data_IF_688349879769
#
_entry.id   IF_688349879769
#
_cell.length_a   1.000
_cell.length_b   1.000
_cell.length_c   1.000
_cell.angle_alpha   90.00
_cell.angle_beta   90.00
_cell.angle_gamma   90.00
#
_symmetry.space_group_name_H-M   'P 1'
#
loop_
_entity.id
_entity.type
_entity.pdbx_description
1 polymer ?
#
# COMPACT_ATOMS: atom_id res chain seq x y z
N UNK A 1 5.95 -13.85 -30.60
CA UNK A 1 4.56 -13.93 -29.83
C UNK A 1 5.10 -12.61 -29.10
N UNK A 2 3.53 -11.77 -29.50
CA UNK A 2 3.44 -10.72 -28.94
C UNK A 2 2.96 -10.52 -27.63
N UNK A 3 3.76 -9.15 -26.88
CA UNK A 3 4.03 -8.59 -25.68
C UNK A 3 2.91 -8.62 -25.07
N UNK A 4 2.19 -9.75 -24.25
CA UNK A 4 1.46 -9.56 -23.56
C UNK A 4 1.51 -8.71 -21.86
N UNK A 5 0.77 -8.01 -21.52
CA UNK A 5 1.50 -7.02 -20.44
C UNK A 5 1.10 -8.37 -19.05
N UNK A 6 1.70 -8.45 -18.03
CA UNK A 6 1.62 -9.59 -17.15
C UNK A 6 2.19 -10.65 -17.66
N UNK A 7 2.74 -10.85 -19.00
CA UNK A 7 3.63 -12.41 -19.30
C UNK A 7 4.46 -13.01 -18.01
N UNK A 8 4.14 -13.91 -17.24
CA UNK A 8 4.74 -14.73 -16.44
C UNK A 8 6.67 -15.24 -17.36
N UNK A 9 7.60 -15.02 -16.01
CA UNK A 9 8.83 -15.77 -16.32
C UNK A 9 8.86 -17.31 -15.91
N UNK A 10 9.08 -17.83 -17.25
CA UNK A 10 9.20 -19.25 -17.70
C UNK A 10 10.78 -19.46 -17.19
N UNK A 11 10.88 -20.47 -16.54
CA UNK A 11 12.38 -20.96 -16.08
C UNK A 11 12.86 -21.95 -16.93
N UNK A 12 14.05 -22.11 -17.08
CA UNK A 12 14.68 -22.58 -18.36
C UNK A 12 14.48 -24.27 -17.98
N UNK A 13 14.19 -25.27 -19.17
CA UNK A 13 13.86 -26.33 -19.00
C UNK A 13 14.95 -27.24 -18.71
N UNK A 14 15.06 -27.74 -17.62
CA UNK A 14 16.13 -28.82 -17.01
C UNK A 14 16.03 -30.57 -16.75
N UNK A 15 14.86 -30.94 -17.96
CA UNK A 15 14.71 -32.15 -17.55
C UNK A 15 13.60 -32.43 -16.92
N UNK A 16 12.62 -31.95 -16.27
CA UNK A 16 11.91 -31.62 -15.18
C UNK A 16 10.66 -31.04 -15.84
N UNK A 17 9.63 -30.66 -14.41
CA UNK A 17 8.14 -29.82 -14.13
C UNK A 17 8.77 -28.14 -15.08
N UNK A 18 7.60 -28.22 -16.10
CA UNK A 18 7.77 -26.88 -16.57
C UNK A 18 7.34 -25.90 -15.87
N UNK A 19 8.13 -24.95 -15.29
CA UNK A 19 7.49 -23.71 -13.80
C UNK A 19 7.75 -22.79 -14.59
N UNK A 20 7.19 -21.19 -14.03
CA UNK A 20 7.12 -20.33 -13.86
C UNK A 20 6.90 -20.06 -13.02
N UNK A 21 7.50 -18.49 -12.35
CA UNK A 21 7.47 -17.40 -11.70
C UNK A 21 5.98 -17.04 -11.52
N UNK A 22 5.38 -16.75 -10.45
CA UNK A 22 4.02 -16.43 -10.02
C UNK A 22 4.32 -14.71 -10.76
N UNK A 23 2.87 -14.43 -11.64
CA UNK A 23 3.13 -13.06 -11.68
C UNK A 23 1.57 -11.87 -10.82
N UNK A 24 1.13 -12.59 -9.89
CA UNK A 24 0.20 -12.46 -8.92
C UNK A 24 0.31 -12.96 -7.78
N UNK A 25 -0.60 -12.75 -6.77
CA UNK A 25 -0.73 -13.58 -5.76
C UNK A 25 -2.21 -14.60 -5.70
N UNK A 26 -3.13 -13.88 -6.17
CA UNK A 26 -4.67 -14.49 -6.68
C UNK A 26 -4.45 -15.87 -7.04
N UNK A 27 -3.79 -15.68 -8.04
CA UNK A 27 -3.64 -17.05 -9.10
C UNK A 27 -2.93 -18.03 -8.27
N UNK A 28 -1.98 -17.98 -7.30
CA UNK A 28 -1.65 -19.16 -6.29
C UNK A 28 -3.10 -19.25 -5.33
N UNK A 29 -3.46 -18.23 -4.76
CA UNK A 29 -4.71 -18.45 -3.66
C UNK A 29 -5.61 -19.47 -4.34
N UNK A 30 -5.90 -18.97 -5.84
CA UNK A 30 -6.88 -19.55 -5.84
C UNK A 30 -6.61 -20.79 -6.35
N UNK A 31 -5.32 -21.48 -6.68
CA UNK A 31 -5.00 -22.79 -6.45
C UNK A 31 -4.75 -23.47 -5.06
N UNK A 32 -4.74 -22.71 -4.56
CA UNK A 32 -4.32 -23.20 -2.80
C UNK A 32 -5.80 -23.44 -2.06
N UNK A 33 -6.25 -22.64 -2.84
CA UNK A 33 -7.76 -23.09 -2.08
C UNK A 33 -8.55 -24.36 -2.62
N UNK A 34 -8.34 -24.63 -3.65
CA UNK A 34 -8.83 -25.65 -4.52
C UNK A 34 -8.24 -26.34 -4.37
N UNK A 35 -6.77 -27.01 -4.17
CA UNK A 35 -6.10 -27.68 -4.08
C UNK A 35 -6.70 -28.36 -2.47
N UNK A 36 -6.36 -27.58 -1.25
CA UNK A 36 -6.82 -28.15 0.12
C UNK A 36 -8.49 -27.99 0.25
N UNK A 37 -9.58 -28.32 -1.16
CA UNK A 37 -10.82 -28.12 -0.72
C UNK A 37 -11.48 -27.11 0.51
N UNK A 38 -10.84 -25.87 0.43
CA UNK A 38 -11.26 -24.52 1.31
C UNK A 38 -12.53 -24.20 0.40
N UNK A 39 -13.94 -24.31 1.51
CA UNK A 39 -14.65 -23.61 1.25
C UNK A 39 -15.08 -22.10 1.54
N UNK A 40 -14.09 -21.69 2.64
CA UNK A 40 -14.49 -20.53 2.96
C UNK A 40 -12.91 -20.14 3.94
N UNK A 41 -12.23 -18.60 3.22
CA UNK A 41 -11.23 -18.35 3.92
C UNK A 41 -11.38 -17.13 3.93
N UNK A 42 -10.75 -16.08 5.02
CA UNK A 42 -9.85 -14.84 4.67
C UNK A 42 -8.43 -14.83 5.09
N UNK A 43 -7.69 -14.33 4.55
CA UNK A 43 -6.05 -14.03 4.29
C UNK A 43 -5.70 -12.98 3.70
N UNK A 44 -4.80 -12.39 4.29
CA UNK A 44 -3.76 -11.73 3.50
C UNK A 44 -2.77 -12.45 3.44
N UNK A 45 -1.76 -12.23 2.20
CA UNK A 45 -0.18 -12.38 1.42
C UNK A 45 0.69 -11.08 1.14
N UNK A 46 1.62 -10.81 1.78
CA UNK A 46 2.76 -9.97 1.42
C UNK A 46 3.82 -10.78 0.30
N UNK A 47 3.96 -10.98 -0.61
CA UNK A 47 4.92 -11.20 -1.76
C UNK A 47 5.40 -10.62 -2.59
N UNK A 48 6.92 -10.91 -2.77
CA UNK A 48 7.57 -10.57 -4.29
C UNK A 48 6.82 -11.49 -5.88
N UNK A 49 6.14 -10.26 -6.08
CA UNK A 49 5.99 -11.47 -8.08
C UNK A 49 6.70 -10.77 -9.10
N UNK A 50 6.90 -11.31 -10.11
CA UNK A 50 7.52 -10.99 -11.32
C UNK A 50 6.72 -10.86 -12.65
N UNK A 51 7.07 -9.77 -13.38
CA UNK A 51 6.25 -9.68 -14.23
C UNK A 51 7.38 -8.91 -15.38
N UNK A 52 7.32 -9.40 -16.86
CA UNK A 52 8.10 -9.21 -17.60
C UNK A 52 7.80 -8.07 -18.75
N UNK A 53 6.94 -6.77 -17.86
CA UNK A 53 6.95 -5.41 -18.14
C UNK A 53 8.42 -4.76 -18.82
N UNK A 54 8.08 -3.91 -19.27
CA UNK A 54 8.71 -2.87 -19.60
C UNK A 54 8.78 -1.71 -18.21
N UNK A 55 10.62 -1.90 -17.61
CA UNK A 55 10.71 -1.26 -16.58
C UNK A 55 10.81 0.34 -16.84
N UNK A 56 10.04 0.99 -15.75
CA UNK A 56 9.89 2.48 -15.72
C UNK A 56 9.90 3.01 -14.11
N UNK A 57 9.99 4.10 -13.84
CA UNK A 57 10.12 4.66 -12.53
C UNK A 57 8.96 4.40 -12.17
N UNK A 58 8.80 3.54 -10.45
CA UNK A 58 7.72 2.82 -9.58
C UNK A 58 7.02 1.50 -10.65
N UNK A 59 8.04 1.09 -11.42
CA UNK A 59 7.50 0.09 -12.79
C UNK A 59 8.39 -0.90 -12.43
N UNK A 60 8.64 -2.02 -11.60
CA UNK A 60 10.20 -2.70 -11.68
C UNK A 60 9.17 -4.31 -12.41
N UNK A 61 10.31 -4.78 -12.44
CA UNK A 61 10.40 -7.02 -12.99
C UNK A 61 9.79 -7.09 -11.72
N UNK A 62 10.67 -6.71 -10.88
CA UNK A 62 10.07 -8.04 -9.50
C UNK A 62 9.20 -6.64 -8.37
N UNK A 63 8.38 -6.44 -7.52
CA UNK A 63 8.32 -6.13 -6.70
C UNK A 63 7.11 -6.67 -5.68
N UNK A 64 6.73 -5.99 -4.43
CA UNK A 64 5.64 -6.45 -3.72
C UNK A 64 4.75 -6.12 -4.06
N UNK A 65 3.84 -7.09 -3.99
CA UNK A 65 2.16 -6.77 -3.91
C UNK A 65 1.54 -7.38 -2.22
N UNK A 66 0.89 -6.14 -1.71
CA UNK A 66 -0.20 -6.86 -0.38
C UNK A 66 -1.38 -7.13 -0.92
N UNK A 67 -1.99 -8.01 -0.63
CA UNK A 67 -3.00 -8.99 -1.38
C UNK A 67 -4.16 -9.30 0.12
N UNK A 68 -5.22 -8.87 0.60
CA UNK A 68 -6.16 -9.16 1.20
C UNK A 68 -7.70 -9.81 0.09
N UNK A 69 -7.48 -10.94 0.68
CA UNK A 69 -8.76 -11.67 0.24
C UNK A 69 -9.72 -12.34 1.04
N UNK A 70 -10.50 -12.56 0.65
CA UNK A 70 -11.87 -13.01 0.76
C UNK A 70 -12.81 -14.31 0.30
N UNK A 71 -12.25 -15.69 0.58
CA UNK A 71 -12.96 -16.61 -0.14
C UNK A 71 -13.84 -17.33 0.51
N UNK A 72 -15.36 -17.51 0.07
CA UNK A 72 -16.47 -18.12 0.58
C UNK A 72 -18.22 -17.39 0.02
N UNK A 73 -18.77 -18.22 -0.15
CA UNK A 73 -20.15 -18.13 -0.63
C UNK A 73 -20.82 -17.34 0.53
N UNK A 74 -21.18 -16.01 0.73
CA UNK A 74 -21.75 -15.31 1.11
C UNK A 74 -22.86 -14.82 0.67
N UNK A 75 -23.90 -14.68 1.18
CA UNK A 75 -25.26 -14.18 0.73
C UNK A 75 -25.72 -12.73 0.16
N UNK A 76 -24.22 -12.06 0.32
CA UNK A 76 -24.24 -10.82 0.15
C UNK A 76 -23.23 -9.89 -0.03
N UNK A 77 -23.20 -8.93 -0.82
CA UNK A 77 -21.76 -7.78 -0.75
C UNK A 77 -21.02 -7.22 0.32
N UNK A 78 -21.82 -7.87 1.75
CA UNK A 78 -20.74 -7.79 2.67
C UNK A 78 -19.16 -8.24 2.56
N UNK A 79 -18.77 -8.57 1.79
CA UNK A 79 -17.14 -9.09 2.14
C UNK A 79 -16.58 -8.32 0.91
N UNK A 80 -17.38 -7.63 -0.11
CA UNK A 80 -17.03 -6.73 -0.58
C UNK A 80 -16.61 -4.91 0.03
N UNK A 81 -17.38 -4.68 0.75
CA UNK A 81 -17.58 -3.30 1.34
C UNK A 81 -16.83 -3.73 2.57
N UNK A 82 -16.30 -5.06 3.04
CA UNK A 82 -15.34 -5.00 4.05
C UNK A 82 -14.12 -4.96 3.80
N UNK A 83 -13.78 -5.26 1.86
CA UNK A 83 -12.52 -5.28 1.30
C UNK A 83 -12.73 -3.91 1.19
N UNK A 84 -13.07 -3.15 0.76
CA UNK A 84 -13.22 -1.47 0.58
C UNK A 84 -13.09 -0.75 1.86
N UNK A 85 -13.83 -1.09 2.78
CA UNK A 85 -13.13 -0.07 3.88
C UNK A 85 -12.24 -0.59 4.37
N UNK A 86 -11.26 -1.91 4.38
CA UNK A 86 -10.47 -2.32 5.00
C UNK A 86 -9.39 -1.39 4.14
N UNK A 87 -9.67 -0.92 2.73
CA UNK A 87 -8.55 -0.42 1.92
C UNK A 87 -8.57 0.92 2.27
N UNK A 88 -9.85 1.64 2.46
CA UNK A 88 -9.83 3.22 3.15
C UNK A 88 -8.96 3.39 4.12
N UNK A 89 -9.04 2.36 5.11
CA UNK A 89 -8.51 2.47 6.68
C UNK A 89 -6.91 2.33 6.20
N UNK A 90 -6.11 1.48 5.27
CA UNK A 90 -5.23 1.06 4.92
C UNK A 90 -4.13 2.68 4.05
N UNK A 91 -5.18 3.17 3.04
CA UNK A 91 -4.98 4.59 3.06
C UNK A 91 -4.71 5.90 3.75
N UNK A 92 -5.69 5.91 4.68
CA UNK A 92 -5.55 6.59 5.75
C UNK A 92 -4.36 6.74 6.81
N UNK A 93 -3.87 4.96 7.31
CA UNK A 93 -2.85 5.05 8.22
C UNK A 93 -1.68 5.21 7.42
N UNK A 94 -1.33 4.92 5.95
CA UNK A 94 -0.01 5.26 5.45
C UNK A 94 0.14 6.64 5.47
N UNK A 95 -0.85 7.97 5.58
CA UNK A 95 -0.91 9.53 5.31
C UNK A 95 -0.01 10.07 4.24
N UNK A 96 -0.14 9.18 2.99
CA UNK A 96 0.45 9.66 1.89
C UNK A 96 0.08 10.45 0.96
N UNK A 97 -0.89 11.29 1.72
CA UNK A 97 -1.37 12.44 1.17
C UNK A 97 -2.96 12.41 0.26
N UNK A 98 -3.47 13.03 -0.69
CA UNK A 98 -4.73 13.06 -1.22
C UNK A 98 -4.08 11.88 -2.77
N UNK A 99 -5.18 11.14 -2.59
CA UNK A 99 -5.49 9.93 -3.55
C UNK A 99 -7.13 10.21 -4.54
N UNK A 100 -7.30 10.47 -5.52
CA UNK A 100 -8.03 10.78 -6.12
C UNK A 100 -8.49 10.65 -7.67
N UNK A 101 -9.37 10.63 -7.97
CA UNK A 101 -10.28 10.63 -9.21
C UNK A 101 -9.65 11.95 -10.18
N UNK A 102 -9.11 11.88 -11.85
CA UNK A 102 -8.26 12.83 -12.11
C UNK A 102 -9.59 13.42 -12.82
N UNK A 103 -9.78 14.57 -12.47
CA UNK A 103 -10.45 15.92 -12.51
C UNK A 103 -10.26 16.22 -13.96
N UNK A 104 -10.74 16.21 -15.51
CA UNK A 104 -10.53 17.53 -16.41
C UNK A 104 -11.91 18.06 -15.71
N UNK A 105 -11.84 19.28 -15.15
CA UNK A 105 -12.49 20.34 -15.13
C UNK A 105 -12.29 21.21 -16.15
N UNK A 106 -12.52 21.67 -17.28
CA UNK A 106 -12.63 23.12 -17.98
C UNK A 106 -13.34 24.27 -17.08
N UNK A 107 -11.71 24.42 -17.09
CA UNK A 107 -11.44 26.02 -16.18
C UNK A 107 -13.00 26.91 -16.16
N UNK A 108 -13.09 27.31 -14.83
CA UNK A 108 -14.20 28.30 -14.37
C UNK A 108 -13.10 29.44 -13.74
N UNK A 109 -13.13 30.51 -14.33
CA UNK A 109 -12.56 31.88 -13.49
C UNK A 109 -12.93 32.54 -12.73
N UNK A 110 -12.40 32.75 -11.57
CA UNK A 110 -12.14 33.98 -10.36
C UNK A 110 -11.49 33.99 -9.10
N UNK A 111 -10.60 34.69 -9.10
CA UNK A 111 -10.07 35.49 -7.96
C UNK A 111 -9.73 34.23 -6.84
N UNK A 112 -8.53 35.48 -5.83
CA UNK A 112 -7.38 35.07 -5.09
C UNK A 112 -7.92 34.59 -3.64
N UNK A 113 -9.03 35.24 -3.56
CA UNK A 113 -9.94 35.24 -2.01
C UNK A 113 -10.28 33.59 -2.18
N UNK A 114 -10.56 32.84 -2.92
CA UNK A 114 -10.88 31.69 -2.78
C UNK A 114 -10.10 30.36 -2.06
N UNK A 115 -8.75 30.58 -2.77
CA UNK A 115 -7.47 30.27 -2.18
C UNK A 115 -7.32 29.50 -0.72
N UNK A 116 -6.95 30.74 0.10
CA UNK A 116 -6.91 30.88 1.36
C UNK A 116 -8.30 30.06 1.80
N UNK A 117 -9.38 30.58 1.75
CA UNK A 117 -11.08 29.55 2.45
C UNK A 117 -10.75 28.15 1.93
N UNK A 118 -10.34 28.02 0.49
CA UNK A 118 -10.47 26.63 0.02
C UNK A 118 -9.25 26.03 0.85
N UNK A 119 -8.00 26.43 1.29
CA UNK A 119 -7.08 25.99 1.85
C UNK A 119 -7.38 25.51 3.76
N UNK A 120 -8.28 26.47 4.31
CA UNK A 120 -8.58 26.28 5.52
C UNK A 120 -9.80 25.74 5.75
N UNK A 121 -11.18 25.45 4.52
CA UNK A 121 -11.54 24.26 4.22
C UNK A 121 -11.02 22.55 4.17
N UNK A 122 -10.48 22.68 3.14
CA UNK A 122 -9.38 21.51 2.91
C UNK A 122 -8.96 20.59 4.07
N UNK A 123 -8.12 21.73 4.94
CA UNK A 123 -7.79 21.37 6.47
C UNK A 123 -8.27 21.11 7.48
N UNK A 124 -10.18 21.67 7.04
CA UNK A 124 -10.97 21.52 7.93
C UNK A 124 -12.13 19.97 7.67
N UNK A 125 -11.69 20.08 6.40
CA UNK A 125 -12.67 19.04 5.36
C UNK A 125 -11.39 18.19 5.03
N UNK A 126 -11.30 16.72 6.19
CA UNK A 126 -11.31 15.50 5.25
C UNK A 126 -11.78 15.05 3.48
N UNK A 127 -11.19 16.35 2.72
CA UNK A 127 -11.40 15.82 1.37
C UNK A 127 -10.61 15.70 0.35
N UNK A 128 -10.65 15.01 -0.62
CA UNK A 128 -9.61 14.50 -1.89
C UNK A 128 -9.18 12.63 -1.38
N UNK A 129 -9.40 12.19 -1.03
CA UNK A 129 -8.92 10.72 -1.14
C UNK A 129 -10.08 10.10 -1.38
N UNK A 130 -10.24 9.96 -2.84
CA UNK A 130 -11.61 8.71 -3.40
C UNK A 130 -10.96 7.33 -3.88
N UNK A 131 -11.33 6.34 -4.03
CA UNK A 131 -11.76 5.24 -4.39
C UNK A 131 -12.65 4.91 -5.21
N UNK A 132 -12.24 4.83 -7.04
CA UNK A 132 -13.17 4.56 -8.13
C UNK A 132 -13.65 3.22 -7.58
N UNK A 133 -14.77 2.96 -7.88
CA UNK A 133 -15.83 1.76 -7.55
C UNK A 133 -16.49 1.69 -9.17
N UNK A 134 -16.67 0.38 -9.42
CA UNK A 134 -17.45 0.14 -10.85
C UNK A 134 -17.83 -1.53 -10.52
N UNK A 135 -18.71 -1.79 -11.48
CA UNK A 135 -19.26 -2.99 -11.54
C UNK A 135 -19.29 -3.77 -13.15
N UNK A 136 -18.72 -5.08 -13.34
CA UNK A 136 -18.39 -5.66 -14.24
C UNK A 136 -19.63 -6.06 -14.57
N UNK A 137 -21.02 -6.39 -14.37
CA UNK A 137 -21.96 -6.33 -15.33
C UNK A 137 -22.85 -5.38 -15.39
N UNK A 138 -22.70 -4.08 -14.26
CA UNK A 138 -22.95 -2.77 -14.93
C UNK A 138 -21.96 -2.00 -16.22
N UNK A 139 -20.68 -2.46 -16.41
CA UNK A 139 -20.61 -1.82 -17.82
C UNK A 139 -20.88 -2.71 -18.61
N UNK A 140 -20.71 -4.36 -18.37
CA UNK A 140 -21.55 -5.41 -19.65
C UNK A 140 -22.60 -4.97 -20.16
N UNK A 141 -23.87 -4.65 -19.37
CA UNK A 141 -24.96 -3.92 -19.38
C UNK A 141 -24.25 -2.56 -19.90
N UNK A 142 -24.01 -1.46 -20.19
CA UNK A 142 -23.69 -0.49 -20.81
C UNK A 142 -23.41 -0.53 -21.82
N UNK A 143 -22.61 -1.46 -21.81
CA UNK A 143 -22.17 -2.08 -23.90
C UNK A 143 -23.14 -2.54 -24.35
N UNK A 144 -24.24 -3.84 -23.72
CA UNK A 144 -25.42 -3.76 -24.69
C UNK A 144 -26.26 -2.93 -24.76
N UNK A 145 -26.17 -2.13 -24.09
CA UNK A 145 -27.88 -0.57 -24.00
C UNK A 145 -27.19 0.19 -25.46
N UNK A 146 -26.13 0.31 -25.46
CA UNK A 146 -24.90 0.81 -26.85
C UNK A 146 -25.30 0.29 -27.96
N UNK A 147 -25.43 -0.89 -27.63
CA UNK A 147 -25.20 -2.03 -29.16
C UNK A 147 -23.92 -2.25 -29.30
N UNK A 148 -22.90 -2.89 -28.23
CA UNK A 148 -21.81 -3.16 -29.13
C UNK A 148 -22.53 -4.92 -28.91
N UNK A 149 -21.67 -5.74 -29.97
CA UNK A 149 -21.74 -6.91 -30.03
C UNK A 149 -20.90 -7.76 -29.03
N UNK A 150 -21.32 -8.65 -28.51
CA UNK A 150 -20.68 -9.45 -26.85
C UNK A 150 -19.16 -10.00 -27.80
N UNK A 151 -18.86 -9.97 -28.32
CA UNK A 151 -17.89 -10.37 -28.32
C UNK A 151 -16.97 -9.76 -28.59
N UNK A 152 -17.10 -8.69 -28.74
CA UNK A 152 -15.68 -7.39 -28.45
C UNK A 152 -15.81 -6.80 -27.30
N UNK A 153 -16.96 -7.24 -26.61
CA UNK A 153 -16.77 -6.58 -24.86
C UNK A 153 -15.31 -6.17 -24.63
N UNK A 154 -14.75 -7.56 -24.24
CA UNK A 154 -13.48 -7.76 -23.67
C UNK A 154 -12.73 -6.37 -24.55
N UNK A 155 -12.52 -6.30 -26.03
CA UNK A 155 -11.58 -5.81 -26.70
C UNK A 155 -11.82 -3.96 -26.40
N UNK A 156 -13.41 -4.15 -26.73
CA UNK A 156 -13.36 -2.50 -26.18
C UNK A 156 -13.63 -1.79 -24.32
N UNK A 157 -13.44 -2.70 -23.97
CA UNK A 157 -13.61 -2.58 -22.45
C UNK A 157 -11.77 -1.96 -22.46
N UNK A 158 -10.89 -2.72 -22.74
CA UNK A 158 -9.27 -3.00 -22.90
C UNK A 158 -9.08 -1.38 -23.82
N UNK A 159 -9.97 -0.45 -24.58
CA UNK A 159 -9.76 0.86 -25.02
C UNK A 159 -10.62 1.61 -23.82
N UNK A 160 -11.75 1.62 -23.23
CA UNK A 160 -12.13 2.24 -22.42
C UNK A 160 -10.77 2.34 -20.84
N UNK A 161 -10.35 1.46 -20.79
CA UNK A 161 -9.42 1.29 -19.52
C UNK A 161 -8.08 2.13 -19.91
N UNK A 162 -8.06 2.77 -21.44
CA UNK A 162 -6.80 3.54 -21.16
C UNK A 162 -7.12 4.97 -21.39
N UNK A 163 -8.48 5.53 -21.11
CA UNK A 163 -9.29 6.46 -20.18
C UNK A 163 -8.61 7.21 -19.22
N UNK A 164 -8.18 6.83 -18.78
CA UNK A 164 -6.99 7.14 -17.15
C UNK A 164 -5.52 8.54 -18.00
N UNK A 165 -5.30 7.97 -19.76
CA UNK A 165 -4.30 8.62 -20.24
C UNK A 165 -4.36 9.32 -21.30
N UNK A 166 -5.66 8.75 -21.86
CA UNK A 166 -5.60 9.32 -23.66
C UNK A 166 -6.84 9.93 -23.19
N UNK A 167 -6.98 11.04 -24.05
CA UNK A 167 -8.78 11.61 -24.84
C UNK A 167 -9.37 10.87 -24.82
N UNK A 168 -10.99 10.54 -24.35
CA UNK A 168 -11.84 10.22 -25.47
C UNK A 168 -12.10 9.90 -26.97
N UNK A 169 -11.64 11.34 -27.18
CA UNK A 169 -11.16 11.44 -28.82
C UNK A 169 -10.30 10.36 -29.34
N UNK A 170 -9.00 10.30 -28.72
CA UNK A 170 -7.88 9.07 -29.03
C UNK A 170 -8.94 7.42 -28.95
N UNK A 171 -9.39 7.19 -27.82
CA UNK A 171 -10.18 5.92 -27.69
C UNK A 171 -11.46 5.66 -28.54
N UNK A 172 -12.05 6.79 -28.74
CA UNK A 172 -12.81 6.81 -30.26
C UNK A 172 -12.43 6.65 -31.48
N UNK A 173 -11.16 6.93 -31.79
CA UNK A 173 -10.65 6.05 -32.98
C UNK A 173 -10.12 4.61 -32.73
N UNK A 174 -9.94 4.44 -32.00
CA UNK A 174 -9.03 3.49 -31.66
C UNK A 174 -10.29 2.28 -31.89
N UNK A 175 -11.78 2.46 -31.16
CA UNK A 175 -12.99 2.04 -30.86
C UNK A 175 -12.91 1.65 -32.39
N UNK A 176 -13.22 2.75 -33.25
CA UNK A 176 -13.93 2.69 -34.75
C UNK A 176 -12.78 2.12 -35.74
N UNK A 177 -11.66 2.66 -35.91
CA UNK A 177 -10.83 2.48 -36.79
C UNK A 177 -10.06 0.96 -36.68
N UNK A 178 -9.74 0.36 -35.24
CA UNK A 178 -8.83 -0.83 -35.04
C UNK A 178 -9.96 -1.87 -34.82
N UNK A 179 -11.08 -1.59 -33.66
CA UNK A 179 -11.88 -2.60 -33.08
C UNK A 179 -13.34 -2.95 -33.75
N UNK A 180 -13.60 -1.96 -35.17
CA UNK A 180 -14.95 -1.99 -36.12
C UNK A 180 -15.87 -1.96 -35.11
N UNK A 181 -15.61 -0.84 -34.61
CA UNK A 181 -16.91 -0.24 -34.22
C UNK A 181 -17.46 0.77 -35.01
N UNK A 182 -19.40 0.76 -34.61
CA UNK A 182 -19.42 1.86 -35.74
C UNK A 182 -19.37 3.22 -35.04
N UNK A 183 -19.69 4.74 -35.96
CA UNK A 183 -19.29 6.18 -34.80
C UNK A 183 -20.26 6.08 -33.64
N UNK A 184 -21.46 5.70 -34.05
CA UNK A 184 -22.82 5.94 -33.18
C UNK A 184 -22.50 5.54 -31.90
N UNK A 185 -22.38 4.12 -32.13
CA UNK A 185 -22.32 3.24 -30.71
C UNK A 185 -20.75 3.47 -29.79
N UNK A 186 -19.78 4.04 -30.61
CA UNK A 186 -18.60 4.65 -30.36
C UNK A 186 -19.20 6.11 -29.28
N UNK A 187 -20.00 6.75 -29.88
CA UNK A 187 -20.43 7.93 -29.45
C UNK A 187 -21.39 7.72 -28.22
N UNK A 188 -22.37 6.79 -28.29
CA UNK A 188 -23.05 6.32 -27.15
C UNK A 188 -21.99 5.80 -25.60
N UNK A 189 -21.43 5.13 -26.01
CA UNK A 189 -20.40 4.33 -24.97
C UNK A 189 -19.89 5.78 -24.72
N UNK A 190 -19.24 7.22 -24.85
CA UNK A 190 -19.35 8.50 -24.70
C UNK A 190 -19.72 9.16 -23.60
N UNK A 191 -20.96 8.88 -23.98
CA UNK A 191 -21.80 9.70 -22.87
C UNK A 191 -21.96 9.01 -21.78
N UNK A 192 -21.94 7.66 -21.64
CA UNK A 192 -21.76 6.89 -20.11
C UNK A 192 -20.96 6.90 -19.45
N UNK A 193 -19.29 6.38 -20.31
CA UNK A 193 -18.09 6.75 -19.62
C UNK A 193 -17.70 7.87 -19.20
N UNK A 194 -18.09 8.87 -19.84
CA UNK A 194 -17.77 10.01 -19.10
C UNK A 194 -18.54 10.70 -17.41
N UNK A 195 -19.68 9.79 -16.92
CA UNK A 195 -20.45 9.92 -15.81
C UNK A 195 -20.05 9.12 -14.72
N UNK A 196 -19.35 10.34 -14.11
CA UNK A 196 -18.69 9.54 -12.49
C UNK A 196 -19.38 10.78 -11.32
N UNK A 197 -19.61 9.89 -10.07
CA UNK A 197 -20.23 11.00 -9.29
C UNK A 197 -20.00 10.28 -7.96
N UNK A 198 -20.69 10.89 -6.95
CA UNK A 198 -21.08 10.76 -5.73
C UNK A 198 -21.83 9.20 -5.65
N UNK A 199 -21.51 7.91 -4.85
CA UNK A 199 -22.21 6.56 -5.08
C UNK A 199 -23.75 6.65 -5.69
N UNK A 200 -24.25 7.04 -4.27
CA UNK A 200 -25.36 7.04 -3.74
C UNK A 200 -26.64 7.86 -5.21
N UNK A 201 -26.08 9.21 -5.37
CA UNK A 201 -26.20 9.97 -6.17
C UNK A 201 -26.62 9.37 -7.78
N UNK A 202 -25.30 8.67 -8.38
CA UNK A 202 -24.95 8.53 -9.31
C UNK A 202 -26.00 7.23 -9.73
N UNK A 203 -25.94 6.42 -8.53
CA UNK A 203 -26.55 4.89 -8.78
C UNK A 203 -28.33 5.97 -8.91
N UNK A 204 -29.22 6.48 -7.95
CA UNK A 204 -30.21 6.59 -8.08
C UNK A 204 -30.41 6.99 -9.21
N UNK A 205 -29.65 7.83 -10.53
CA UNK A 205 -30.02 8.39 -11.79
C UNK A 205 -29.72 7.61 -12.67
N UNK A 206 -28.80 6.34 -12.32
CA UNK A 206 -29.06 5.25 -12.93
C UNK A 206 -30.16 4.30 -12.70
N UNK A 207 -30.66 4.16 -12.06
CA UNK A 207 -32.13 3.71 -11.42
C UNK A 207 -33.49 4.88 -11.40
N UNK A 208 -33.03 5.87 -12.05
CA UNK A 208 -34.48 6.19 -12.54
C UNK A 208 -35.46 5.68 -13.66
N UNK A 209 -37.06 6.42 -13.13
CA UNK A 209 -37.88 5.30 -14.42
C UNK A 209 -38.01 5.87 -15.77
N UNK A 210 -37.82 4.90 -16.41
CA UNK A 210 -37.28 4.78 -17.74
C UNK A 210 -35.38 4.56 -18.43
N UNK A 211 -35.25 4.21 -17.42
CA UNK A 211 -33.59 3.83 -17.40
C UNK A 211 -33.38 2.67 -18.12
N UNK A 212 -32.58 2.75 -19.01
CA UNK A 212 -32.31 1.79 -19.99
C UNK A 212 -31.27 0.40 -19.40
N UNK A 213 -30.76 1.05 -18.06
CA UNK A 213 -30.13 0.66 -17.10
C UNK A 213 -30.91 -0.67 -16.48
N UNK A 214 -31.87 -0.15 -15.74
CA UNK A 214 -33.09 -0.37 -15.35
C UNK A 214 -33.82 -1.72 -16.28
N UNK A 215 -33.96 -1.74 -16.89
CA UNK A 215 -34.73 -2.87 -18.10
C UNK A 215 -33.46 -4.08 -18.71
N UNK A 216 -32.67 -3.44 -18.87
CA UNK A 216 -31.30 -4.74 -19.44
C UNK A 216 -31.19 -5.49 -17.99
N UNK A 217 -31.35 -6.81 -18.36
CA UNK A 217 -30.80 -8.31 -17.79
C UNK A 217 -29.87 -8.23 -17.02
N UNK A 218 -29.07 -7.87 -17.75
CA UNK A 218 -27.02 -7.69 -17.11
C UNK A 218 -26.73 -6.99 -15.96
N UNK A 219 -27.09 -5.52 -16.55
CA UNK A 219 -27.20 -4.28 -15.13
C UNK A 219 -28.16 -4.44 -14.24
N UNK A 220 -29.21 -5.19 -14.41
CA UNK A 220 -30.15 -4.86 -13.08
C UNK A 220 -29.67 -5.13 -12.11
N UNK A 221 -29.31 -6.73 -11.73
CA UNK A 221 -28.56 -7.60 -10.60
C UNK A 221 -27.34 -6.24 -10.06
N UNK A 222 -26.77 -6.00 -10.76
CA UNK A 222 -25.11 -4.98 -10.43
C UNK A 222 -25.50 -3.63 -9.72
N UNK A 223 -27.10 -3.00 -9.99
CA UNK A 223 -27.87 -1.97 -9.74
C UNK A 223 -28.33 -2.50 -7.89
N UNK A 224 -28.85 -3.33 -8.22
CA UNK A 224 -29.06 -3.79 -7.03
C UNK A 224 -28.04 -4.32 -5.43
N UNK A 225 -27.01 -4.88 -6.05
CA UNK A 225 -25.93 -5.39 -5.73
C UNK A 225 -25.20 -3.82 -5.09
N UNK A 226 -25.11 -2.98 -6.04
CA UNK A 226 -24.18 -1.80 -5.80
C UNK A 226 -24.98 -1.10 -4.71
N UNK A 227 -26.28 -0.74 -4.07
CA UNK A 227 -27.29 -0.51 -3.59
C UNK A 227 -26.76 -0.80 -2.48
N UNK A 228 -26.98 -2.15 -2.08
CA UNK A 228 -26.53 -2.72 -0.43
C UNK A 228 -25.61 -2.38 -0.50
N UNK A 229 -24.24 -2.62 -1.09
CA UNK A 229 -22.73 -1.82 -1.01
C UNK A 229 -22.79 -0.40 -0.23
N UNK A 230 -23.39 0.17 -1.11
CA UNK A 230 -23.70 1.80 -0.75
C UNK A 230 -23.87 1.83 0.64
N UNK A 231 -24.79 1.64 1.00
CA UNK A 231 -25.42 1.06 2.51
C UNK A 231 -24.58 0.94 3.46
N UNK A 232 -23.70 -0.22 2.78
CA UNK A 232 -22.86 -0.49 3.83
C UNK A 232 -21.97 0.04 3.98
N UNK A 233 -21.38 0.82 3.19
CA UNK A 233 -19.95 1.78 3.24
C UNK A 233 -20.54 3.10 4.04
N UNK A 234 -21.84 3.42 3.49
CA UNK A 234 -22.56 4.47 4.22
C UNK A 234 -22.39 4.76 5.57
N UNK A 235 -22.84 3.23 6.54
CA UNK A 235 -23.03 2.25 7.74
C UNK A 235 -21.59 2.07 8.64
N UNK A 236 -20.17 2.20 7.45
CA UNK A 236 -18.80 1.60 7.92
C UNK A 236 -18.35 3.11 7.98
N UNK A 237 -18.75 4.47 7.54
CA UNK A 237 -18.20 5.85 7.17
C UNK A 237 -17.26 5.77 6.38
N UNK A 238 -17.47 5.38 5.29
CA UNK A 238 -16.41 5.07 4.38
C UNK A 238 -17.17 5.44 2.93
N UNK A 239 -18.16 5.82 2.54
CA UNK A 239 -18.92 6.09 1.62
C UNK A 239 -18.54 7.49 0.81
N UNK A 240 -18.09 8.67 1.38
CA UNK A 240 -17.33 9.51 1.04
C UNK A 240 -15.83 9.50 0.40
N UNK A 241 -15.38 8.31 0.87
CA UNK A 241 -14.30 7.64 -0.27
C UNK A 241 -14.31 6.81 -1.20
N UNK A 242 -15.41 6.88 -1.87
CA UNK A 242 -16.00 6.53 -2.56
C UNK A 242 -16.32 7.28 -4.12
N UNK A 243 -15.95 6.83 -5.19
CA UNK A 243 -16.83 7.51 -6.38
C UNK A 243 -17.16 6.51 -7.52
N UNK A 244 -18.53 6.80 -7.94
CA UNK A 244 -18.77 5.51 -8.75
C UNK A 244 -18.34 6.07 -10.39
N UNK A 245 -17.72 5.34 -10.98
CA UNK A 245 -17.22 5.66 -11.82
C UNK A 245 -17.42 4.81 -13.31
N UNK A 246 -18.08 5.17 -13.97
CA UNK A 246 -18.30 4.10 -15.47
C UNK A 246 -16.88 3.75 -16.47
N UNK A 247 -16.34 4.80 -16.07
CA UNK A 247 -15.38 4.46 -16.81
C UNK A 247 -14.14 3.43 -16.81
N UNK A 248 -14.25 3.02 -15.09
CA UNK A 248 -13.27 2.08 -14.41
C UNK A 248 -13.53 0.66 -15.41
N UNK A 249 -13.22 0.28 -16.69
CA UNK A 249 -12.90 -1.02 -17.19
C UNK A 249 -11.90 -1.76 -16.43
N UNK A 250 -10.95 -1.50 -15.68
CA UNK A 250 -9.38 -2.17 -15.30
C UNK A 250 -9.94 -3.46 -14.63
N UNK A 251 -9.36 -4.48 -15.22
CA UNK A 251 -9.47 -6.07 -14.98
C UNK A 251 -8.83 -6.30 -15.30
N UNK A 252 -8.06 -7.58 -14.67
CA UNK A 252 -7.74 -8.96 -15.04
C UNK A 252 -9.09 -9.73 -15.56
N UNK A 253 -9.13 -10.05 -16.55
CA UNK A 253 -10.22 -10.88 -17.36
C UNK A 253 -11.45 -11.97 -16.44
N UNK A 254 -10.76 -12.15 -15.21
CA UNK A 254 -11.41 -12.87 -14.13
C UNK A 254 -12.33 -12.13 -13.37
N UNK A 255 -12.71 -10.91 -13.27
CA UNK A 255 -13.59 -10.05 -12.45
C UNK A 255 -14.82 -10.40 -12.72
N UNK A 256 -15.53 -10.66 -11.68
CA UNK A 256 -17.31 -11.27 -12.44
C UNK A 256 -18.03 -10.39 -11.50
N UNK A 257 -17.53 -9.47 -10.51
CA UNK A 257 -18.41 -8.83 -9.53
C UNK A 257 -18.52 -7.11 -9.76
N UNK A 258 -17.85 -6.60 -8.51
CA UNK A 258 -17.48 -5.13 -8.02
C UNK A 258 -16.01 -5.35 -8.78
N UNK A 259 -15.61 -4.12 -8.78
CA UNK A 259 -14.07 -3.80 -9.23
C UNK A 259 -13.99 -2.41 -8.32
N UNK A 260 -12.71 -2.11 -7.97
CA UNK A 260 -12.29 -0.88 -7.46
C UNK A 260 -10.88 -0.69 -7.99
N UNK A 261 -10.48 0.98 -7.54
CA UNK A 261 -8.84 0.95 -7.87
C UNK A 261 -9.03 2.35 -7.42
N UNK A 262 -7.87 2.83 -6.51
CA UNK A 262 -7.22 4.10 -5.67
C UNK A 262 -6.00 4.21 -6.55
N UNK A 263 -6.13 5.62 -6.72
CA UNK A 263 -4.89 6.34 -7.79
C UNK A 263 -4.27 7.31 -6.85
N UNK A 264 -3.34 7.38 -6.78
CA UNK A 264 -3.02 9.05 -6.07
C UNK A 264 -2.53 10.36 -7.10
N UNK A 265 -2.53 11.20 -6.37
CA UNK A 265 -2.78 12.71 -7.03
C UNK A 265 -1.74 13.54 -6.26
N UNK A 266 -1.04 13.33 -5.43
CA UNK A 266 0.38 13.84 -5.79
C UNK A 266 1.04 14.30 -6.69
N UNK A 267 1.93 15.30 -6.32
CA UNK A 267 2.89 16.37 -7.33
C UNK A 267 3.45 14.80 -7.98
N UNK A 268 3.57 13.54 -7.34
CA UNK A 268 4.22 12.29 -8.62
C UNK A 268 3.27 11.50 -9.18
N UNK A 269 3.57 11.55 -10.49
CA UNK A 269 2.64 10.41 -11.18
C UNK A 269 2.88 9.08 -10.73
N UNK A 270 2.34 8.31 -9.82
CA UNK A 270 3.35 6.98 -9.98
C UNK A 270 1.34 6.05 -10.06
N UNK A 271 0.55 6.82 -10.36
CA UNK A 271 -0.59 6.11 -11.08
C UNK A 271 -1.94 5.20 -9.98
N UNK A 272 -2.36 4.24 -10.12
CA UNK A 272 -3.30 3.25 -9.14
C UNK A 272 -1.97 2.40 -7.83
N UNK A 273 -2.33 2.75 -6.88
CA UNK A 273 -1.92 2.69 -5.78
C UNK A 273 -2.42 1.01 -5.02
N UNK A 274 -3.21 1.10 -5.49
CA UNK A 274 -4.46 -0.48 -5.10
C UNK A 274 -5.09 -0.78 -6.11
N UNK A 275 -5.37 -1.81 -6.33
CA UNK A 275 -6.70 -2.14 -7.03
C UNK A 275 -7.25 -3.43 -6.35
N UNK A 276 -8.61 -3.71 -6.64
CA UNK A 276 -9.02 -5.01 -6.87
C UNK A 276 -10.75 -5.30 -7.09
N UNK A 277 -10.98 -6.56 -6.52
CA UNK A 277 -12.86 -6.50 -7.14
C UNK A 277 -13.22 -8.20 -6.68
N UNK A 278 -14.64 -8.68 -7.18
CA UNK A 278 -14.79 -10.18 -7.26
C UNK A 278 -14.60 -10.55 -8.22
N UNK A 279 -14.06 -11.73 -8.02
CA UNK A 279 -13.57 -12.97 -9.19
C UNK A 279 -14.05 -14.32 -8.84
N UNK A 280 -15.07 -14.32 -9.04
CA UNK A 280 -15.85 -15.46 -8.48
C UNK A 280 -15.94 -17.16 -9.25
N UNK A 281 -15.16 -16.84 -10.60
CA UNK A 281 -14.86 -18.08 -11.05
C UNK A 281 -13.40 -18.96 -10.97
N UNK A 282 -12.86 -17.75 -10.60
CA UNK A 282 -11.13 -18.09 -10.98
C UNK A 282 -10.72 -19.47 -9.76
N UNK A 283 -11.36 -19.35 -8.74
CA UNK A 283 -11.19 -20.79 -7.66
C UNK A 283 -11.50 -22.13 -8.33
N UNK A 284 -12.46 -22.11 -8.94
CA UNK A 284 -13.06 -22.98 -9.76
C UNK A 284 -12.60 -23.51 -11.29
N UNK A 285 -12.11 -22.65 -11.69
CA UNK A 285 -10.71 -23.30 -12.31
C UNK A 285 -9.54 -24.23 -12.40
N UNK A 286 -9.50 -24.09 -10.97
CA UNK A 286 -8.68 -25.20 -10.08
C UNK A 286 -9.50 -26.21 -9.78
N UNK A 287 -10.29 -26.14 -9.52
CA UNK A 287 -11.06 -27.65 -8.59
C UNK A 287 -12.31 -28.11 -8.87
N UNK A 288 -12.74 -28.64 -8.54
CA UNK A 288 -14.37 -29.00 -8.84
C UNK A 288 -15.50 -28.31 -8.27
N UNK A 289 -15.31 -27.34 -7.83
CA UNK A 289 -16.43 -26.57 -6.99
C UNK A 289 -16.32 -25.21 -7.03
N UNK A 290 -17.06 -24.36 -7.69
CA UNK A 290 -16.80 -22.61 -7.52
C UNK A 290 -16.51 -22.43 -5.76
N UNK A 291 -15.97 -21.16 -5.41
CA UNK A 291 -15.88 -20.63 -4.53
C UNK A 291 -15.66 -19.32 -4.66
N UNK A 292 -16.79 -18.51 -4.88
CA UNK A 292 -16.84 -17.21 -4.95
C UNK A 292 -15.54 -16.35 -3.78
N UNK A 293 -15.06 -15.04 -4.63
CA UNK A 293 -13.83 -14.34 -3.86
C UNK A 293 -14.31 -13.36 -4.14
N UNK A 294 -13.96 -12.29 -3.59
CA UNK A 294 -13.28 -10.92 -3.74
C UNK A 294 -12.05 -10.18 -2.70
N UNK A 295 -11.05 -9.38 -3.38
CA UNK A 295 -9.99 -9.42 -2.47
C UNK A 295 -9.38 -7.64 -3.30
N UNK A 296 -8.18 -7.28 -2.59
CA UNK A 296 -7.67 -6.03 -2.88
C UNK A 296 -6.13 -6.41 -2.81
N UNK A 297 -5.38 -5.68 -3.78
CA UNK A 297 -3.86 -5.63 -3.82
C UNK A 297 -3.67 -4.04 -3.87
N UNK A 298 -2.64 -4.21 -2.67
CA UNK A 298 -1.73 -2.82 -2.98
C UNK A 298 -0.55 -3.00 -3.59
N UNK A 299 -0.10 -2.21 -3.64
CA UNK A 299 1.08 -1.63 -4.66
C UNK A 299 2.34 -0.99 -4.12
N UNK A 300 2.66 -1.69 -3.02
CA UNK A 300 3.84 -1.09 -1.57
C UNK A 300 4.79 -0.42 -2.64
N UNK A 301 5.41 -0.76 -3.53
CA UNK A 301 6.33 -0.47 -4.11
C UNK A 301 6.56 1.36 -4.42
N UNK A 302 4.53 1.60 -4.73
CA UNK A 302 4.21 3.35 -5.07
C UNK A 302 4.41 3.71 -4.32
N UNK A 303 3.75 2.78 -2.88
CA UNK A 303 3.71 3.50 -1.29
C UNK A 303 5.22 3.91 -1.38
N UNK A 304 5.73 3.02 -1.06
CA UNK A 304 7.70 3.74 -0.79
C UNK A 304 7.83 4.90 -1.53
N UNK A 305 7.54 4.99 -2.52
CA UNK A 305 8.16 6.03 -3.16
C UNK A 305 7.27 7.04 -2.93
N UNK A 306 6.14 7.54 -3.16
CA UNK A 306 5.55 8.55 -2.09
C UNK A 306 6.12 8.91 -1.10
N UNK A 307 6.42 7.78 -0.28
CA UNK A 307 7.08 8.21 1.24
C UNK A 307 8.05 8.47 1.80
N UNK A 308 9.39 8.47 0.19
CA UNK A 308 10.65 8.72 0.00
C UNK A 308 10.09 9.98 0.02
N UNK A 309 9.41 10.65 -0.93
CA UNK A 309 9.81 11.71 -1.38
C UNK A 309 8.83 12.80 -0.33
N UNK A 310 8.09 12.30 0.16
CA UNK A 310 7.65 13.04 1.56
C UNK A 310 8.89 13.44 2.28
N UNK A 311 9.48 12.03 2.86
CA UNK A 311 10.32 12.41 3.90
C UNK A 311 11.62 13.09 2.81
N UNK A 312 12.12 13.60 1.74
CA UNK A 312 12.92 14.51 1.33
C UNK A 312 12.35 15.84 1.17
N UNK A 313 10.98 15.93 1.50
CA UNK A 313 10.67 17.44 1.70
C UNK A 313 10.39 17.73 3.09
N UNK A 314 10.40 16.99 3.98
CA UNK A 314 10.46 17.49 5.20
C UNK A 314 12.27 17.16 5.80
N UNK A 315 13.22 18.14 5.82
CA UNK A 315 14.06 18.53 5.85
C UNK A 315 14.32 18.05 7.34
N UNK A 316 13.61 18.11 7.98
CA UNK A 316 13.96 17.79 9.49
C UNK A 316 13.83 15.96 9.92
N UNK A 317 13.54 15.31 8.98
CA UNK A 317 12.89 13.54 8.90
C UNK A 317 14.32 12.98 8.31
N UNK A 318 15.23 12.46 8.84
CA UNK A 318 15.96 11.75 7.80
C UNK A 318 15.88 10.07 8.78
N UNK A 319 15.45 9.20 7.40
CA UNK A 319 15.77 7.98 7.90
C UNK A 319 16.80 6.74 8.40
N UNK A 320 16.78 6.57 9.77
CA UNK A 320 17.24 5.57 10.26
C UNK A 320 17.38 4.00 9.45
N UNK A 321 18.59 3.64 8.99
CA UNK A 321 18.88 2.49 8.36
C UNK A 321 19.10 1.09 9.74
N UNK A 322 19.19 2.02 10.93
CA UNK A 322 19.29 0.45 12.15
C UNK A 322 18.70 1.29 13.15
N UNK A 323 18.45 0.56 14.21
CA UNK A 323 17.20 0.41 15.60
C UNK A 323 18.43 0.88 16.26
N UNK A 324 19.58 0.77 16.51
CA UNK A 324 20.23 1.21 17.41
C UNK A 324 20.25 2.19 18.52
N UNK A 325 20.22 1.96 20.03
CA UNK A 325 19.59 3.08 20.88
C UNK A 325 21.20 3.70 21.54
N UNK A 326 22.02 2.34 22.44
CA UNK A 326 23.22 2.82 22.52
C UNK A 326 24.40 2.14 21.84
N UNK A 327 25.32 3.30 21.53
CA UNK A 327 26.86 2.76 21.14
C UNK A 327 27.88 3.12 22.02
N UNK A 328 28.26 1.73 22.37
CA UNK A 328 29.38 1.40 23.89
C UNK A 328 30.63 1.59 23.30
N UNK A 329 30.97 2.90 23.25
CA UNK A 329 32.30 3.39 22.74
C UNK A 329 33.58 3.31 23.64
N UNK A 330 34.80 2.46 23.14
CA UNK A 330 36.45 2.19 23.98
C UNK A 330 37.03 2.42 23.24
N UNK A 331 37.78 3.45 24.19
CA UNK A 331 39.10 3.91 23.39
C UNK A 331 40.52 3.31 23.67
N UNK A 332 40.26 2.12 24.07
CA UNK A 332 41.43 0.80 24.09
C UNK A 332 41.06 -0.22 24.23
N UNK A 333 41.85 -1.24 23.48
CA UNK A 333 42.10 -2.58 23.38
C UNK A 333 41.29 -3.69 25.22
N UNK A 334 42.05 -3.10 25.67
CA UNK A 334 41.81 -3.57 27.15
C UNK A 334 41.08 -3.59 27.72
N UNK A 335 39.77 -2.44 27.03
CA UNK A 335 38.64 -1.98 27.53
C UNK A 335 37.57 -2.66 26.68
N UNK A 336 37.83 -3.69 25.90
CA UNK A 336 37.45 -4.54 25.24
C UNK A 336 36.10 -5.71 25.99
N UNK A 337 36.61 -6.52 26.93
CA UNK A 337 35.72 -7.14 27.73
C UNK A 337 34.94 -6.21 29.12
N UNK A 338 35.13 -5.00 29.12
CA UNK A 338 34.33 -4.02 29.74
C UNK A 338 33.04 -3.99 28.60
N UNK A 339 33.60 -3.21 27.77
CA UNK A 339 32.31 -3.16 26.22
C UNK A 339 31.82 -4.41 25.74
N UNK A 340 32.00 -5.74 25.93
CA UNK A 340 31.09 -6.98 25.88
C UNK A 340 29.77 -7.07 26.39
N UNK A 341 30.66 -6.76 28.49
CA UNK A 341 30.02 -7.00 29.65
C UNK A 341 28.42 -5.87 29.35
N UNK A 342 28.98 -4.27 28.91
CA UNK A 342 28.12 -3.37 28.81
C UNK A 342 27.21 -3.77 27.59
N UNK A 343 27.46 -4.15 26.33
CA UNK A 343 26.83 -4.08 25.10
C UNK A 343 25.76 -5.49 25.32
N UNK A 344 26.29 -6.49 26.64
CA UNK A 344 25.15 -7.82 26.73
C UNK A 344 24.26 -7.41 27.84
N UNK A 345 24.84 -6.56 28.66
CA UNK A 345 23.74 -6.57 29.71
C UNK A 345 22.29 -5.55 28.84
N UNK A 346 22.60 -4.43 28.40
CA UNK A 346 21.62 -3.62 27.11
C UNK A 346 20.79 -4.28 26.02
N UNK A 347 21.38 -5.63 25.48
CA UNK A 347 20.90 -6.78 24.93
C UNK A 347 20.12 -7.74 25.52
N UNK A 348 20.56 -7.61 26.99
CA UNK A 348 19.68 -8.97 27.98
C UNK A 348 18.52 -7.67 28.28
N UNK A 349 18.84 -6.69 28.93
CA UNK A 349 17.26 -5.82 28.77
C UNK A 349 16.43 -5.21 27.63
N UNK A 350 17.07 -5.94 26.58
CA UNK A 350 16.05 -5.96 25.39
C UNK A 350 16.39 -4.25 24.66
N UNK A 351 18.05 -3.47 25.55
CA UNK A 351 18.08 -2.42 24.64
C UNK A 351 18.96 -2.50 23.22
N UNK A 352 18.58 -1.86 22.52
CA UNK A 352 19.14 -2.19 21.02
C UNK A 352 21.05 -1.61 21.17
N UNK A 353 21.97 -2.27 21.26
CA UNK A 353 23.27 -1.63 21.82
C UNK A 353 24.19 -2.39 20.23
N UNK A 354 25.11 -1.33 20.59
CA UNK A 354 25.86 -1.96 19.66
C UNK A 354 27.64 -1.54 20.21
N UNK A 355 28.14 -1.96 20.12
CA UNK A 355 30.10 -1.57 20.55
C UNK A 355 30.95 -1.10 19.41
N UNK A 356 31.91 -0.03 19.93
CA UNK A 356 32.41 0.80 18.86
C UNK A 356 34.24 0.67 19.72
N UNK A 357 35.34 0.06 19.11
CA UNK A 357 36.50 0.51 19.30
C UNK A 357 37.53 1.80 18.66
N UNK A 358 37.44 2.65 18.72
CA UNK A 358 38.16 3.18 18.48
C UNK A 358 39.26 4.39 18.90
N UNK A 359 40.40 4.86 19.01
CA UNK A 359 41.22 5.79 20.10
C UNK A 359 40.82 6.94 20.00
N UNK A 360 40.45 7.06 18.60
CA UNK A 360 39.86 8.77 18.78
C UNK A 360 38.38 8.95 18.93
N UNK A 361 37.92 9.47 20.09
CA UNK A 361 36.62 9.57 20.33
C UNK A 361 35.92 10.40 19.42
N UNK A 362 36.25 11.51 18.62
CA UNK A 362 35.48 12.15 17.81
C UNK A 362 35.30 11.46 16.81
N UNK A 363 35.23 10.02 16.53
CA UNK A 363 35.03 9.23 15.39
C UNK A 363 33.96 8.12 15.99
N UNK A 364 34.08 8.15 17.31
CA UNK A 364 32.29 7.75 18.32
C UNK A 364 31.19 8.75 18.24
N UNK A 365 31.85 10.04 18.29
CA UNK A 365 30.80 10.80 18.03
C UNK A 365 29.88 11.14 16.41
N UNK A 366 31.18 11.41 15.45
CA UNK A 366 30.78 11.30 14.06
C UNK A 366 29.94 9.97 13.89
N UNK A 367 30.44 9.01 14.43
CA UNK A 367 29.48 7.67 13.65
C UNK A 367 28.12 7.79 14.41
N UNK A 368 27.72 8.03 15.57
CA UNK A 368 26.59 8.33 16.53
C UNK A 368 25.72 9.52 15.99
N UNK A 369 26.53 10.40 15.16
CA UNK A 369 25.64 11.52 14.36
C UNK A 369 25.21 11.22 13.35
N UNK A 370 25.87 10.31 12.37
CA UNK A 370 25.93 9.69 11.29
C UNK A 370 25.12 8.77 10.87
N UNK A 371 24.64 7.70 11.87
CA UNK A 371 23.49 6.31 12.39
C UNK A 371 22.42 7.06 13.17
N UNK A 372 22.87 8.35 13.47
CA UNK A 372 21.42 8.64 14.61
C UNK A 372 21.06 7.90 15.77
N UNK A 373 22.10 7.27 16.18
CA UNK A 373 22.26 6.65 17.43
C UNK A 373 21.90 7.63 18.45
N UNK A 374 20.98 7.57 19.32
CA UNK A 374 20.45 8.71 20.84
C UNK A 374 21.75 8.74 21.60
N UNK A 375 21.88 7.43 22.27
CA UNK A 375 23.03 7.59 23.19
C UNK A 375 24.07 7.12 23.31
N UNK A 376 25.09 7.30 23.58
CA UNK A 376 26.62 6.75 23.54
C UNK A 376 26.90 6.41 25.50
N UNK A 377 27.61 5.46 25.30
CA UNK A 377 28.46 5.31 26.41
C UNK A 377 30.24 4.95 26.34
N UNK A 378 30.34 6.12 26.85
CA UNK A 378 31.72 6.27 27.04
C UNK A 378 32.32 5.74 27.71
N UNK A 379 33.43 4.59 27.28
CA UNK A 379 34.44 4.12 28.36
C UNK A 379 35.78 4.53 28.45
N UNK A 380 36.37 5.18 29.35
CA UNK A 380 38.06 5.84 29.30
C UNK A 380 38.50 5.14 30.51
N UNK A 381 39.73 5.44 30.42
CA UNK A 381 40.75 4.64 31.49
C UNK A 381 40.55 5.31 32.88
N UNK A 382 40.04 6.55 32.44
CA UNK A 382 39.91 7.60 34.02
C UNK A 382 38.14 6.91 34.64
N UNK A 383 37.50 6.86 33.87
CA UNK A 383 35.94 6.60 34.30
C UNK A 383 36.26 5.09 34.99
N UNK A 384 37.27 4.57 34.63
CA UNK A 384 36.90 3.18 35.28
C UNK A 384 37.69 3.51 36.60
N UNK A 385 38.61 4.43 36.46
CA UNK A 385 39.65 4.25 37.77
C UNK A 385 38.52 5.08 38.79
N UNK A 386 37.49 5.57 38.83
CA UNK A 386 36.43 6.34 39.77
C UNK A 386 34.87 5.47 39.48
N UNK A 387 34.62 4.53 38.48
CA UNK A 387 33.98 3.40 38.73
C UNK A 387 32.42 3.82 38.57
N UNK A 388 32.74 4.64 36.97
CA UNK A 388 31.46 5.38 36.56
C UNK A 388 31.59 4.87 35.08
N UNK A 389 30.44 5.49 34.45
CA UNK A 389 30.77 5.75 32.81
C UNK A 389 30.30 6.82 32.17
N UNK A 390 30.50 7.36 31.17
CA UNK A 390 30.24 8.47 30.63
C UNK A 390 28.61 8.40 29.58
N UNK A 391 27.34 8.14 30.22
CA UNK A 391 26.32 8.54 29.15
C UNK A 391 26.35 9.59 28.76
N UNK A 392 26.02 9.85 27.02
CA UNK A 392 26.34 11.12 26.78
C UNK A 392 24.82 10.89 25.78
N UNK A 393 24.17 11.52 26.10
CA UNK A 393 22.45 12.09 24.96
C UNK A 393 23.56 12.49 23.71
N UNK A 394 23.24 11.91 22.53
CA UNK A 394 23.43 12.83 21.59
C UNK A 394 22.90 13.86 20.72
N UNK A 395 21.64 13.67 20.64
CA UNK A 395 20.42 14.42 20.09
C UNK A 395 20.60 15.90 21.30
N UNK A 396 20.32 15.93 22.75
CA UNK A 396 20.23 17.24 23.64
C UNK A 396 22.12 17.61 23.64
N UNK A 397 23.01 16.94 23.33
CA UNK A 397 24.17 17.38 23.88
C UNK A 397 24.71 17.12 25.13
N UNK A 398 23.69 16.71 25.95
CA UNK A 398 24.20 16.02 27.37
C UNK A 398 24.35 15.33 28.04
N UNK A 399 25.85 15.08 28.81
CA UNK A 399 27.08 14.32 29.63
C UNK A 399 26.57 13.86 31.26
N UNK A 400 26.39 12.96 31.61
CA UNK A 400 26.22 12.31 32.98
C UNK A 400 27.28 11.08 33.19
N UNK A 401 28.12 11.22 34.40
CA UNK A 401 28.13 10.12 34.48
C UNK A 401 27.78 9.30 35.42
N UNK A 402 27.51 8.01 35.34
CA UNK A 402 26.86 6.95 35.52
C UNK A 402 27.30 5.92 36.29
N UNK A 403 27.22 5.73 37.58
CA UNK A 403 27.94 5.02 38.41
C UNK A 403 28.29 3.31 37.87
N UNK A 404 28.99 2.49 37.56
CA UNK A 404 29.36 0.98 37.22
C UNK A 404 28.79 1.00 38.85
N UNK A 405 27.69 -0.06 38.46
CA UNK A 405 27.29 -0.30 39.79
C UNK A 405 28.41 -1.57 40.53
N UNK A 406 28.56 -1.64 41.64
CA UNK A 406 29.67 -2.24 42.47
C UNK A 406 30.24 -3.68 42.39
N UNK A 407 29.65 -4.06 41.05
CA UNK A 407 29.77 -5.26 40.67
C UNK A 407 30.88 -5.16 39.76
N UNK A 408 30.83 -4.44 39.43
CA UNK A 408 32.06 -3.87 38.13
C UNK A 408 33.73 -3.98 38.83
N UNK A 409 33.45 -3.29 39.61
CA UNK A 409 35.38 -3.38 40.59
C UNK A 409 35.89 -4.43 40.68
N UNK A 410 35.02 -5.60 40.76
CA UNK A 410 35.57 -7.05 40.55
C UNK A 410 35.73 -7.46 38.84
N UNK A 411 37.28 -6.90 38.00
CA UNK A 411 37.55 -7.07 37.00
C UNK A 411 38.31 -8.46 36.65
N UNK A 412 38.31 -9.04 38.30
CA UNK A 412 39.07 -10.79 37.97
C UNK A 412 37.54 -11.31 38.76
N UNK A 413 37.01 -12.30 37.83
CA UNK A 413 36.21 -13.24 38.52
C UNK A 413 34.77 -13.21 38.89
N UNK A 414 33.74 -13.89 38.55
CA UNK A 414 32.39 -14.61 38.63
C UNK A 414 30.88 -13.27 38.20
N UNK A 415 29.94 -14.56 37.98
CA UNK A 415 29.27 -13.98 37.48
C UNK A 415 27.89 -13.03 38.19
N UNK A 416 27.63 -11.70 37.32
CA UNK A 416 27.36 -10.15 37.92
C UNK A 416 26.25 -10.01 37.08
N UNK A 417 24.71 -10.42 37.28
CA UNK A 417 23.93 -9.72 36.93
C UNK A 417 23.71 -8.19 36.70
N UNK A 418 23.90 -7.94 35.26
CA UNK A 418 23.64 -6.53 34.93
C UNK A 418 22.46 -5.65 34.96
N UNK A 419 21.66 -6.04 35.60
CA UNK A 419 19.74 -5.39 35.57
C UNK A 419 20.20 -4.18 36.04
N UNK A 420 20.14 -3.72 37.14
CA UNK A 420 20.12 -2.69 37.95
C UNK A 420 21.09 -1.91 36.96
N UNK A 421 22.05 -1.53 35.93
CA UNK A 421 22.65 -0.47 35.18
C UNK A 421 21.59 -0.89 33.73
N UNK A 422 20.74 -1.33 33.69
CA UNK A 422 20.42 -1.68 32.13
C UNK A 422 19.08 -0.97 32.51
N UNK A 423 18.36 -1.40 33.92
CA UNK A 423 17.16 -1.08 34.60
C UNK A 423 17.47 0.66 34.60
N UNK A 424 18.40 1.12 34.88
CA UNK A 424 19.29 2.82 35.27
C UNK A 424 18.93 3.20 33.40
N UNK A 425 19.92 2.66 32.88
CA UNK A 425 20.04 3.32 31.48
C UNK A 425 18.31 3.16 30.77
N UNK A 426 17.84 2.10 31.16
CA UNK A 426 16.62 1.95 30.76
C UNK A 426 15.42 3.19 30.98
N UNK A 427 15.17 3.45 32.44
CA UNK A 427 14.67 4.52 33.31
C UNK A 427 14.78 5.84 32.56
N UNK A 428 16.24 6.01 32.43
CA UNK A 428 16.57 7.40 31.82
C UNK A 428 16.21 7.32 30.26
N UNK A 429 16.82 6.24 29.99
CA UNK A 429 15.79 6.60 28.17
C UNK A 429 14.74 6.97 28.65
N UNK A 430 13.63 6.27 28.89
CA UNK A 430 12.28 6.55 29.17
C UNK A 430 11.96 8.39 29.39
N UNK A 431 12.32 8.76 30.80
CA UNK A 431 12.59 9.86 31.55
C UNK A 431 13.30 11.22 30.41
N UNK A 432 13.78 11.12 29.71
CA UNK A 432 14.92 11.82 29.00
C UNK A 432 13.83 11.69 27.11
N UNK A 433 13.20 11.06 27.14
CA UNK A 433 12.16 10.95 25.33
C UNK A 433 10.94 11.65 25.91
N UNK A 434 10.47 11.98 26.99
CA UNK A 434 9.38 12.40 27.64
C UNK A 434 9.31 14.15 27.90
#
# INVERSE_FOLDING_TARGET
MPWALGAPRILSDKGGELCSLRYDLTVPFARYVAMNGITSMKRYQIGKVHRRDNPSKGRYREFYQCDFDIAGDYKTVAPDSEVVKILTELLDELNIGDYEVAFHIATINHSLFFVLLLLILCRLINFLSQIKLNHRKLLDGMLEICGVPSEKFRTICSSIDKMDKLSFEHIKREMVDEKGLDVETADKIGTFVKQRGRPLELLAELKQEGSKFLENKTSWPALNEMEIMFKFLENAGCIDKVVLDLSLARGLDYYTGVIFEAVFKGATQVGSIAAGGRYDNLIGMFGTKPVPAVGVSLGIERVFTIMEQQLQKDQNQAIRATETQIQVSVLSVDLLPLAFKLASACWNARISAEYMLHKNIMKHISRAIELRIPFMVIVGGNEIEKGVVRLKDVVANKEEEVPLSDSFKALKREEVTLSDFAEEIFARLHSMSS
#
